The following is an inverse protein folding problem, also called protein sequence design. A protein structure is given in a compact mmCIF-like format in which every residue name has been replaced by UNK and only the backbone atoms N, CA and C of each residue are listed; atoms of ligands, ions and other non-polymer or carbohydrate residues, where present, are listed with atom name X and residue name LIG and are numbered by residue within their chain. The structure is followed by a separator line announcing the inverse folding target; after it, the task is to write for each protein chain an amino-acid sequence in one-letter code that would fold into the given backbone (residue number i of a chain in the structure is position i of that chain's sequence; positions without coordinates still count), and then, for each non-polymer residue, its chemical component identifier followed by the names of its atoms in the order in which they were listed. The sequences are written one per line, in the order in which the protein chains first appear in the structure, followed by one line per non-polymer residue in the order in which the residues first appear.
data_IF_642006988172
#
_entry.id   IF_642006988172
#
_cell.length_a   1.000
_cell.length_b   1.000
_cell.length_c   1.000
_cell.angle_alpha   90.00
_cell.angle_beta   90.00
_cell.angle_gamma   90.00
#
_symmetry.space_group_name_H-M   'P 1'
#
loop_
_entity.id
_entity.type
_entity.pdbx_description
1 polymer ?
#
# COMPACT_ATOMS: atom_id res chain seq x y z
N UNK A 1 11.76 8.07 -7.99
CA UNK A 1 11.71 9.66 -7.62
C UNK A 1 12.20 9.53 -6.42
N UNK A 2 13.44 10.25 -6.63
CA UNK A 2 14.62 10.36 -5.36
C UNK A 2 13.36 11.12 -4.30
N UNK A 3 13.58 10.73 -2.80
CA UNK A 3 13.36 11.87 -1.63
C UNK A 3 13.88 13.63 -2.58
N UNK A 4 15.14 13.75 -2.88
CA UNK A 4 15.46 15.03 -3.29
C UNK A 4 14.38 15.72 -4.53
N UNK A 5 13.62 14.42 -5.48
CA UNK A 5 13.07 15.50 -6.77
C UNK A 5 11.69 15.36 -6.03
N UNK A 6 11.45 15.08 -4.82
CA UNK A 6 9.77 15.42 -4.13
C UNK A 6 9.99 17.19 -3.54
N UNK A 7 11.18 16.95 -2.60
CA UNK A 7 11.18 18.38 -1.90
C UNK A 7 11.71 19.57 -2.73
N UNK A 8 12.12 19.33 -4.03
CA UNK A 8 12.15 20.55 -5.16
C UNK A 8 10.81 20.53 -5.83
N UNK A 9 10.31 19.70 -5.88
CA UNK A 9 8.85 19.84 -7.01
C UNK A 9 7.99 20.43 -5.95
N UNK A 10 8.18 19.90 -4.38
CA UNK A 10 7.20 20.89 -3.49
C UNK A 10 7.90 22.78 -3.28
N UNK A 11 9.05 22.47 -3.59
CA UNK A 11 9.99 24.08 -3.48
C UNK A 11 9.40 24.84 -4.76
N UNK A 12 9.03 24.37 -6.05
CA UNK A 12 8.80 24.95 -7.37
C UNK A 12 7.58 25.04 -7.47
N UNK A 13 6.64 23.89 -6.85
CA UNK A 13 4.85 24.34 -6.41
C UNK A 13 4.96 25.47 -5.49
N UNK A 14 5.60 25.66 -4.28
CA UNK A 14 5.64 27.44 -3.91
C UNK A 14 5.86 27.83 -4.52
N UNK A 15 6.97 28.24 -5.00
CA UNK A 15 7.32 29.34 -5.43
C UNK A 15 6.42 30.03 -7.09
N UNK A 16 5.84 29.07 -7.93
CA UNK A 16 5.33 29.24 -8.77
C UNK A 16 3.87 29.73 -8.07
N UNK A 17 3.59 29.44 -6.79
CA UNK A 17 2.40 29.95 -6.23
C UNK A 17 2.11 31.09 -5.98
N UNK A 18 3.58 31.29 -5.58
CA UNK A 18 3.91 33.03 -5.18
C UNK A 18 4.22 33.90 -6.07
N UNK A 19 4.38 33.47 -7.11
CA UNK A 19 4.71 34.11 -8.38
C UNK A 19 3.24 34.32 -9.14
N UNK A 20 2.65 33.56 -9.21
CA UNK A 20 0.95 33.64 -9.38
C UNK A 20 0.47 34.22 -9.01
N UNK A 21 0.62 34.43 -7.14
CA UNK A 21 -0.13 35.38 -6.79
C UNK A 21 0.28 36.75 -6.35
N UNK A 22 1.35 37.06 -6.82
CA UNK A 22 1.92 38.35 -7.04
C UNK A 22 1.42 38.95 -8.21
N UNK A 23 1.59 38.08 -9.48
CA UNK A 23 0.97 38.49 -11.03
C UNK A 23 -0.59 38.62 -10.75
N UNK A 24 -1.39 38.16 -9.87
CA UNK A 24 -2.94 37.93 -9.94
C UNK A 24 -3.21 39.30 -9.24
N UNK A 25 -2.33 39.55 -8.19
CA UNK A 25 -2.14 41.02 -7.02
C UNK A 25 -1.88 41.83 -7.86
N UNK A 26 -0.99 42.32 -8.88
CA UNK A 26 -1.02 43.11 -9.38
C UNK A 26 -2.03 43.69 -10.52
N UNK A 27 -2.61 42.51 -11.47
CA UNK A 27 -3.24 42.66 -12.36
C UNK A 27 -5.11 42.54 -11.54
N UNK A 28 -5.44 42.53 -10.14
CA UNK A 28 -6.66 42.93 -9.53
C UNK A 28 -6.59 44.11 -9.15
N UNK A 29 -5.45 44.53 -9.20
CA UNK A 29 -5.67 46.09 -8.23
C UNK A 29 -6.02 47.05 -9.23
N UNK A 30 -6.02 46.78 -10.89
CA UNK A 30 -6.93 47.80 -11.47
C UNK A 30 -8.25 47.48 -11.49
N UNK A 31 -8.92 46.79 -11.15
CA UNK A 31 -10.38 46.03 -11.32
C UNK A 31 -11.10 45.97 -9.68
N UNK A 32 -10.63 46.63 -8.79
CA UNK A 32 -10.91 46.97 -7.26
C UNK A 32 -12.60 46.88 -7.64
N UNK A 33 -13.64 46.23 -6.72
CA UNK A 33 -13.11 46.38 -5.54
C UNK A 33 -14.21 45.72 -4.47
N UNK A 34 -15.41 44.91 -4.86
CA UNK A 34 -16.21 44.15 -3.96
C UNK A 34 -16.44 42.75 -4.32
N UNK A 35 -16.37 42.88 -5.33
CA UNK A 35 -16.86 40.93 -6.23
C UNK A 35 -15.44 40.07 -5.94
N UNK A 36 -14.44 40.42 -5.62
CA UNK A 36 -13.66 39.71 -6.01
C UNK A 36 -12.67 39.39 -4.34
N UNK A 37 -12.69 40.28 -3.72
CA UNK A 37 -12.07 39.45 -2.10
C UNK A 37 -12.74 38.12 -1.74
N UNK A 38 -13.74 38.15 -2.07
CA UNK A 38 -14.00 36.62 -1.95
C UNK A 38 -14.32 35.70 -2.53
N UNK A 39 -14.44 35.80 -4.42
CA UNK A 39 -13.65 34.85 -5.36
C UNK A 39 -12.46 34.17 -4.86
N UNK A 40 -11.50 35.51 -5.16
CA UNK A 40 -9.95 35.14 -4.74
C UNK A 40 -9.68 34.08 -3.63
N UNK A 41 -10.63 35.01 -2.81
CA UNK A 41 -10.25 34.35 -1.03
C UNK A 41 -10.63 32.43 -1.37
N UNK A 42 -11.54 32.14 -2.18
CA UNK A 42 -12.54 31.23 -2.69
C UNK A 42 -11.99 30.07 -3.48
N UNK A 43 -11.09 31.17 -4.57
CA UNK A 43 -10.11 30.50 -5.38
C UNK A 43 -8.82 29.95 -4.75
N UNK A 44 -8.19 30.51 -3.76
CA UNK A 44 -6.91 30.24 -2.75
C UNK A 44 -7.08 29.04 -1.67
N UNK A 45 -8.43 29.46 -1.52
CA UNK A 45 -9.02 28.17 -0.24
C UNK A 45 -9.22 26.78 -1.04
N UNK A 46 -9.98 26.79 -2.46
CA UNK A 46 -9.83 25.61 -3.19
C UNK A 46 -8.40 24.81 -3.45
N UNK A 47 -7.61 26.18 -3.95
CA UNK A 47 -6.11 25.64 -4.05
C UNK A 47 -5.23 25.11 -3.15
N UNK A 48 -5.49 25.49 -1.90
CA UNK A 48 -4.82 25.06 -0.67
C UNK A 48 -5.81 23.95 -0.12
N UNK A 49 -7.06 23.83 -0.24
CA UNK A 49 -7.44 22.95 -0.02
C UNK A 49 -7.27 21.34 -0.77
N UNK A 50 -7.13 21.17 -2.25
CA UNK A 50 -6.57 20.40 -3.05
C UNK A 50 -5.20 19.97 -2.63
N UNK A 51 -4.33 20.72 -2.66
CA UNK A 51 -2.92 20.09 -1.74
C UNK A 51 -2.75 19.99 -0.76
N UNK A 52 -3.97 20.29 0.72
CA UNK A 52 -3.87 19.71 1.73
C UNK A 52 -4.61 18.01 1.53
N UNK A 53 -5.51 17.94 0.51
CA UNK A 53 -6.39 16.91 0.24
C UNK A 53 -5.29 15.53 -0.27
N UNK A 54 -4.65 16.40 -2.07
CA UNK A 54 -3.55 15.24 -2.14
C UNK A 54 -2.59 15.17 -1.55
N UNK A 55 -2.03 16.35 -0.17
CA UNK A 55 -0.90 15.90 0.75
C UNK A 55 -1.06 14.09 1.70
N UNK A 56 -2.10 15.16 2.15
CA UNK A 56 -2.91 13.55 2.91
C UNK A 56 -3.31 12.59 2.32
N UNK A 57 -3.84 12.19 1.33
CA UNK A 57 -3.91 10.92 0.16
C UNK A 57 -2.39 10.19 0.30
N UNK A 58 -1.45 10.98 -0.41
CA UNK A 58 -0.03 10.41 -0.43
C UNK A 58 0.36 10.31 0.25
N UNK A 59 0.44 10.64 2.07
CA UNK A 59 1.22 10.35 2.64
C UNK A 59 0.26 9.18 3.55
N UNK A 60 -0.97 9.04 3.40
CA UNK A 60 -1.44 7.50 4.08
C UNK A 60 -0.97 6.67 3.13
N UNK A 61 -1.19 6.95 1.28
CA UNK A 61 -0.71 5.57 0.92
C UNK A 61 0.45 5.32 1.16
N UNK A 62 1.79 6.22 1.40
CA UNK A 62 3.23 6.02 1.61
C UNK A 62 3.48 5.57 2.75
N UNK A 63 2.62 5.90 4.01
CA UNK A 63 2.32 5.42 5.06
C UNK A 63 2.05 3.73 5.42
N UNK A 64 0.92 3.34 4.51
CA UNK A 64 0.69 2.23 4.42
C UNK A 64 1.46 1.59 3.50
N UNK A 65 2.12 1.67 2.91
CA UNK A 65 3.28 0.91 1.78
C UNK A 65 4.29 0.25 2.67
N UNK A 66 4.70 1.49 3.69
CA UNK A 66 5.94 1.32 4.29
C UNK A 66 5.72 0.07 5.44
N UNK A 67 4.65 0.51 6.12
CA UNK A 67 4.06 -0.27 7.05
C UNK A 67 3.53 -1.51 6.50
N UNK A 68 3.15 -1.78 5.77
CA UNK A 68 2.92 -3.19 4.68
C UNK A 68 3.92 -3.80 4.61
N UNK A 69 5.25 -2.89 4.08
CA UNK A 69 6.96 -3.35 3.82
C UNK A 69 7.48 -4.02 5.19
N UNK A 70 7.56 -3.14 6.27
CA UNK A 70 7.57 -3.38 7.32
C UNK A 70 7.58 -4.88 8.00
N UNK A 71 6.30 -4.80 8.22
CA UNK A 71 5.40 -5.92 8.47
C UNK A 71 5.96 -7.48 7.48
N UNK A 72 5.72 -7.26 6.19
CA UNK A 72 6.24 -8.01 5.12
C UNK A 72 7.92 -8.85 5.62
N UNK A 73 8.72 -7.36 6.18
CA UNK A 73 10.34 -8.51 6.45
C UNK A 73 9.98 -9.24 8.10
N UNK A 74 9.09 -8.03 8.56
CA UNK A 74 8.99 -9.30 9.72
C UNK A 74 8.61 -10.84 9.94
N UNK A 75 7.64 -10.67 9.07
CA UNK A 75 7.18 -12.30 8.86
C UNK A 75 7.76 -13.07 8.08
N UNK A 76 8.39 -12.34 6.60
CA UNK A 76 10.20 -12.96 6.35
C UNK A 76 11.00 -13.27 6.84
N UNK A 77 11.54 -12.33 7.97
CA UNK A 77 12.87 -12.83 8.45
C UNK A 77 12.07 -14.22 9.75
N UNK A 78 10.51 -13.96 10.23
CA UNK A 78 10.17 -15.11 10.98
C UNK A 78 9.83 -16.60 10.71
N UNK A 79 9.33 -16.50 9.45
CA UNK A 79 9.28 -17.54 8.65
C UNK A 79 10.22 -18.36 8.18
N UNK A 80 11.65 -17.40 7.82
CA UNK A 80 12.79 -17.65 7.11
C UNK A 80 13.50 -19.00 8.49
N UNK A 81 13.28 -17.89 9.76
CA UNK A 81 14.35 -18.30 11.01
C UNK A 81 13.43 -19.88 11.59
N UNK A 82 12.20 -20.08 11.52
CA UNK A 82 11.40 -20.87 11.99
C UNK A 82 10.83 -22.19 10.98
N UNK A 83 10.47 -21.59 9.39
CA UNK A 83 10.76 -22.61 8.41
C UNK A 83 11.40 -22.67 7.54
N UNK A 84 12.84 -22.71 7.62
CA UNK A 84 13.89 -22.56 6.65
C UNK A 84 13.47 -23.59 5.64
N UNK A 85 13.52 -24.77 5.93
CA UNK A 85 12.32 -25.72 4.64
C UNK A 85 11.95 -25.84 4.08
N UNK A 86 10.63 -24.74 4.31
CA UNK A 86 9.54 -24.58 3.46
C UNK A 86 9.65 -23.40 3.03
N UNK A 87 10.67 -22.31 3.16
CA UNK A 87 10.69 -21.43 2.86
C UNK A 87 11.83 -21.72 1.31
N UNK A 88 12.70 -22.56 1.29
CA UNK A 88 13.49 -23.03 0.68
C UNK A 88 13.15 -23.58 -0.54
N UNK A 89 11.58 -24.23 0.12
CA UNK A 89 10.60 -24.96 -1.43
C UNK A 89 9.88 -23.62 -1.82
N UNK A 90 10.19 -22.67 -1.76
CA UNK A 90 9.01 -21.31 -2.30
C UNK A 90 7.61 -21.20 -1.92
N UNK A 91 7.31 -21.69 -0.95
CA UNK A 91 6.24 -21.42 0.81
C UNK A 91 6.83 -20.19 0.78
N UNK A 92 5.66 -19.32 1.60
CA UNK A 92 5.50 -18.13 2.07
C UNK A 92 4.65 -17.65 2.39
N UNK A 93 4.17 -16.64 3.21
CA UNK A 93 3.53 -15.16 3.91
C UNK A 93 3.45 -14.34 3.00
N UNK A 94 2.55 -13.34 2.69
CA UNK A 94 2.55 -11.93 1.69
C UNK A 94 1.61 -11.27 2.84
N UNK A 95 2.12 -10.30 3.20
CA UNK A 95 0.83 -9.49 3.73
C UNK A 95 0.45 -8.58 2.72
N UNK A 96 -1.20 -9.20 2.58
CA UNK A 96 -1.94 -8.64 1.37
C UNK A 96 -2.78 -6.83 1.60
N UNK A 97 -3.08 -6.50 2.33
CA UNK A 97 -3.60 -6.00 2.97
C UNK A 97 -3.39 -5.33 4.45
N UNK A 98 -3.69 -4.11 4.76
CA UNK A 98 -3.78 -3.67 6.24
C UNK A 98 -5.22 -2.52 6.67
N UNK A 99 -5.44 -3.28 7.51
CA UNK A 99 -7.22 -2.65 7.71
C UNK A 99 -6.88 -2.66 9.22
N UNK A 100 -8.46 -2.50 9.72
CA UNK A 100 -8.86 -3.14 10.91
C UNK A 100 -8.27 -4.40 11.48
N UNK A 101 -7.84 -5.33 10.48
CA UNK A 101 -7.19 -6.50 10.40
C UNK A 101 -6.35 -6.25 9.53
N UNK A 102 -4.99 -7.83 9.82
CA UNK A 102 -4.25 -7.59 8.86
C UNK A 102 -4.57 -9.25 7.79
N UNK A 103 -4.85 -8.71 6.47
CA UNK A 103 -4.67 -9.82 5.24
C UNK A 103 -3.34 -9.97 4.92
N UNK A 104 -3.22 -11.19 5.35
CA UNK A 104 -2.47 -12.21 4.65
C UNK A 104 -2.28 -13.25 3.67
N UNK A 105 -1.38 -13.65 2.93
CA UNK A 105 -2.11 -14.63 2.03
C UNK A 105 -0.37 -15.71 2.15
N UNK A 106 -1.10 -16.52 1.59
CA UNK A 106 -0.29 -17.73 1.22
C UNK A 106 0.54 -18.14 0.03
N UNK A 107 2.08 -18.11 -0.21
CA UNK A 107 2.42 -17.99 -1.10
C UNK A 107 2.97 -19.26 -1.74
N UNK A 108 2.71 -19.62 -2.84
CA UNK A 108 3.03 -21.34 -3.22
C UNK A 108 4.39 -20.71 -4.50
N UNK A 109 4.66 -21.92 -4.38
CA UNK A 109 6.34 -21.85 -5.66
C UNK A 109 5.71 -21.74 -7.15
N UNK A 110 6.44 -21.08 -8.08
CA UNK A 110 6.21 -20.92 -9.01
C UNK A 110 6.24 -22.49 -9.84
N UNK A 111 5.10 -22.93 -10.17
CA UNK A 111 5.00 -24.62 -10.81
C UNK A 111 4.46 -25.54 -10.22
N UNK A 112 4.22 -24.94 -8.80
CA UNK A 112 3.22 -25.67 -8.31
C UNK A 112 1.70 -25.64 -8.28
N UNK A 113 1.08 -26.02 -9.26
CA UNK A 113 -0.58 -26.10 -9.18
C UNK A 113 -1.10 -26.98 -8.61
N UNK A 114 -2.09 -27.28 -8.16
CA UNK A 114 -2.76 -28.07 -7.15
C UNK A 114 -3.02 -28.05 -5.75
N UNK A 115 -3.61 -28.19 -5.19
CA UNK A 115 -4.11 -27.98 -3.66
C UNK A 115 -3.68 -28.98 -2.70
N UNK A 116 -2.12 -28.99 -2.79
CA UNK A 116 -1.74 -29.51 -1.95
C UNK A 116 -1.89 -28.17 -0.42
N UNK A 117 -2.71 -28.87 0.96
CA UNK A 117 -2.74 -27.86 1.93
C UNK A 117 -1.14 -27.48 1.90
N UNK A 118 -0.94 -25.56 2.05
CA UNK A 118 0.24 -24.98 2.42
C UNK A 118 0.83 -25.33 3.54
N UNK A 119 1.98 -25.40 3.82
CA UNK A 119 2.94 -26.57 5.24
C UNK A 119 2.39 -24.97 6.07
N UNK A 120 2.48 -24.29 6.01
CA UNK A 120 2.32 -22.96 6.83
C UNK A 120 0.37 -22.72 6.99
N UNK A 121 0.06 -23.16 6.50
CA UNK A 121 -2.04 -23.68 7.09
C UNK A 121 -2.07 -24.48 8.42
N UNK A 122 -2.26 -24.43 9.04
CA UNK A 122 -1.70 -25.06 10.45
C UNK A 122 -1.88 -24.16 11.21
N UNK A 123 -2.90 -24.63 12.74
CA UNK A 123 -3.42 -23.68 14.07
C UNK A 123 -1.58 -23.02 14.50
N UNK A 124 -0.66 -24.13 14.73
CA UNK A 124 0.28 -23.80 15.25
C UNK A 124 0.75 -22.45 14.60
N UNK A 125 1.23 -22.15 13.32
CA UNK A 125 1.53 -21.27 12.71
C UNK A 125 0.22 -20.12 12.63
N UNK A 126 -0.63 -20.02 12.93
CA UNK A 126 -1.68 -19.15 12.80
C UNK A 126 -1.44 -18.56 14.16
N UNK A 127 -1.41 -19.23 15.26
CA UNK A 127 -1.13 -18.51 16.62
C UNK A 127 0.06 -17.85 16.71
N UNK A 128 1.36 -18.77 15.98
CA UNK A 128 2.45 -17.91 16.09
C UNK A 128 2.91 -16.65 15.41
N UNK A 129 1.61 -16.26 14.10
CA UNK A 129 1.72 -15.33 13.63
C UNK A 129 0.88 -14.53 13.88
N UNK A 130 -0.14 -14.45 14.38
CA UNK A 130 -1.04 -13.67 15.44
C UNK A 130 -0.47 -13.14 16.76
N UNK A 131 0.05 -13.73 17.26
CA UNK A 131 1.77 -13.68 18.73
C UNK A 131 1.93 -12.32 17.80
N UNK A 132 2.81 -12.59 16.82
CA UNK A 132 3.89 -11.88 16.10
C UNK A 132 3.04 -10.39 15.88
N UNK A 133 2.01 -10.68 14.92
CA UNK A 133 1.02 -8.98 14.71
C UNK A 133 0.63 -8.74 16.00
N UNK A 134 -0.07 -9.42 16.93
CA UNK A 134 0.28 -8.38 18.28
C UNK A 134 1.08 -7.74 19.20
N UNK A 135 2.28 -8.64 19.24
CA UNK A 135 3.70 -7.82 19.71
C UNK A 135 4.02 -6.76 19.06
N UNK A 136 3.52 -6.95 17.16
CA UNK A 136 3.90 -5.42 16.60
C UNK A 136 2.88 -4.39 16.25
N UNK A 137 1.79 -4.61 17.04
CA UNK A 137 1.21 -3.24 17.10
C UNK A 137 -0.79 -3.59 16.29
N UNK A 138 -0.53 -4.63 15.72
CA UNK A 138 -2.09 -5.46 15.14
C UNK A 138 -2.72 -6.11 15.50
N UNK A 139 -3.74 -5.59 16.82
CA UNK A 139 -4.53 -6.40 17.27
C UNK A 139 -5.72 -7.28 16.71
N UNK A 140 -5.45 -8.40 17.28
CA UNK A 140 -6.64 -9.97 16.67
C UNK A 140 -6.26 -10.58 15.49
N UNK A 141 -6.51 -11.72 14.92
CA UNK A 141 -6.56 -12.60 14.61
C UNK A 141 -5.97 -11.57 12.98
N UNK A 142 -5.00 -12.64 12.31
CA UNK A 142 -4.99 -12.17 10.56
C UNK A 142 -6.07 -12.59 9.68
N UNK A 143 -6.62 -12.29 8.66
CA UNK A 143 -7.46 -12.49 7.88
C UNK A 143 -6.85 -13.44 6.75
N UNK A 144 -7.29 -14.98 6.49
CA UNK A 144 -6.71 -15.62 5.80
C UNK A 144 -7.00 -15.87 4.26
N UNK A 145 -6.07 -14.90 3.15
CA UNK A 145 -6.13 -15.23 1.59
C UNK A 145 -6.13 -16.04 1.51
N UNK A 146 -6.14 -16.84 0.76
CA UNK A 146 -5.85 -17.94 -0.62
C UNK A 146 -5.62 -17.37 -2.17
N UNK A 147 -5.00 -17.03 -2.39
CA UNK A 147 -4.44 -16.31 -3.52
C UNK A 147 -4.27 -17.79 -4.71
N UNK A 148 -5.70 -17.92 -4.95
CA UNK A 148 -5.73 -19.13 -5.80
C UNK A 148 -5.07 -18.64 -7.30
N UNK A 149 -3.80 -19.14 -7.59
CA UNK A 149 -3.30 -19.20 -9.05
C UNK A 149 -4.14 -20.08 -9.96
N UNK A 150 -4.78 -19.11 -10.99
CA UNK A 150 -5.60 -19.81 -12.01
C UNK A 150 -4.55 -21.33 -12.89
N UNK A 151 -5.10 -21.98 -12.95
CA UNK A 151 -4.82 -23.69 -13.17
C UNK A 151 -4.45 -23.13 -14.54
N UNK A 152 -2.99 -23.54 -15.49
CA UNK A 152 -2.65 -23.71 -16.62
C UNK A 152 -3.13 -24.37 -17.49
N UNK A 153 -2.97 -24.21 -18.75
CA UNK A 153 -3.56 -24.85 -19.85
C UNK A 153 -3.81 -26.40 -19.59
N UNK A 154 -2.23 -26.96 -19.43
CA UNK A 154 -2.38 -28.11 -19.16
C UNK A 154 -2.26 -28.94 -17.73
N UNK A 155 -2.54 -27.92 -16.77
CA UNK A 155 -2.96 -28.59 -15.68
C UNK A 155 -4.86 -28.75 -15.68
N UNK A 156 -5.21 -27.85 -16.57
CA UNK A 156 -7.24 -27.86 -17.06
C UNK A 156 -7.18 -29.21 -17.69
N UNK A 157 -6.04 -29.58 -18.75
CA UNK A 157 -6.19 -30.44 -19.78
C UNK A 157 -6.57 -32.00 -18.83
N UNK A 158 -5.65 -31.78 -18.17
CA UNK A 158 -5.23 -33.48 -16.61
C UNK A 158 -6.23 -33.53 -16.02
N UNK A 159 -7.21 -32.47 -15.75
CA UNK A 159 -8.23 -32.11 -14.86
C UNK A 159 -9.67 -32.40 -15.67
N UNK A 160 -10.01 -32.01 -16.43
CA UNK A 160 -10.75 -32.41 -17.63
C UNK A 160 -10.52 -33.55 -18.54
N UNK A 161 -9.95 -33.98 -18.36
CA UNK A 161 -9.68 -35.36 -19.12
C UNK A 161 -9.34 -35.42 -20.44
N UNK A 162 -8.64 -36.29 -21.43
CA UNK A 162 -8.63 -35.84 -22.95
C UNK A 162 -9.94 -36.09 -23.05
N UNK A 163 -10.53 -34.91 -24.45
CA UNK A 163 -11.94 -35.22 -25.14
C UNK A 163 -11.91 -36.20 -25.56
#
# INVERSE_FOLDING_TARGET
MTHSDFWLSVLASIVAAILVAVAAKITLERWKQLAIGFGATGFVALIVGVIIFAGITVTKEVSAHVARSSLQDKIGAYTKGHYPEDVKKGYGVEVLELRERVFLGFRYPDGGAYPSPHPLSNPIFDAEITKLLNDNGFPGNPVWGYPMKPATAEQMEKLLGPK
#
